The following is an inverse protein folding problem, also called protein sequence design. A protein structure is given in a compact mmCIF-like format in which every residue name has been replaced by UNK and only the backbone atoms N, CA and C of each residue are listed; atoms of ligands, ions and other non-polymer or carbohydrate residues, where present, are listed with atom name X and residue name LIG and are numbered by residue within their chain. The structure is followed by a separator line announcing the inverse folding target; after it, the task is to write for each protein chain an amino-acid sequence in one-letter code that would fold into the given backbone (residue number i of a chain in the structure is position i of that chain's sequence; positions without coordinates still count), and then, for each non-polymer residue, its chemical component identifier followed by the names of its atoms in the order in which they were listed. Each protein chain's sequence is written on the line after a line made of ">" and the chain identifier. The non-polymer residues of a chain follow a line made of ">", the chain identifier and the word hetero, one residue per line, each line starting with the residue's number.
data_IF_081359156702
#
_entry.id   IF_081359156702
#
_cell.length_a   1.000
_cell.length_b   1.000
_cell.length_c   1.000
_cell.angle_alpha   90.00
_cell.angle_beta   90.00
_cell.angle_gamma   90.00
#
_symmetry.space_group_name_H-M   'P 1'
#
loop_
_entity.id
_entity.type
_entity.pdbx_description
1 polymer ?
#
# COMPACT_ATOMS: atom_id res chain seq x y z
N UNK A 1 14.17 -6.11 -36.92
CA UNK A 1 12.92 -6.05 -36.39
C UNK A 1 13.58 -6.15 -34.90
N UNK A 2 14.42 -7.32 -34.28
CA UNK A 2 14.63 -7.46 -32.71
C UNK A 2 15.34 -6.21 -32.31
N UNK A 3 16.26 -5.48 -32.85
CA UNK A 3 16.93 -4.43 -32.44
C UNK A 3 15.56 -3.50 -32.02
N UNK A 4 15.09 -3.20 -33.12
CA UNK A 4 14.13 -2.06 -33.09
C UNK A 4 13.19 -2.29 -31.83
N UNK A 5 12.51 -3.44 -31.32
CA UNK A 5 11.73 -3.51 -30.14
C UNK A 5 12.41 -4.03 -28.96
N UNK A 6 13.95 -4.43 -29.06
CA UNK A 6 14.72 -4.01 -27.66
C UNK A 6 14.82 -2.70 -27.02
N UNK A 7 14.99 -1.20 -28.40
CA UNK A 7 14.97 0.03 -27.99
C UNK A 7 13.59 0.60 -27.66
N UNK A 8 12.42 -0.02 -28.09
CA UNK A 8 11.52 0.50 -28.10
C UNK A 8 10.54 -0.03 -26.40
N UNK A 9 11.04 -0.97 -26.13
CA UNK A 9 11.12 -1.87 -24.47
C UNK A 9 11.64 -1.07 -23.79
N UNK A 10 13.15 -0.34 -24.04
CA UNK A 10 13.98 0.30 -23.13
C UNK A 10 12.96 1.65 -22.88
N UNK A 11 12.81 2.17 -24.23
CA UNK A 11 11.92 3.92 -24.04
C UNK A 11 10.69 3.72 -23.22
N UNK A 12 10.05 2.63 -23.14
CA UNK A 12 8.70 2.36 -22.59
C UNK A 12 9.00 2.10 -21.20
N UNK A 13 9.92 1.49 -20.92
CA UNK A 13 10.48 1.19 -19.81
C UNK A 13 11.13 2.36 -18.58
N UNK A 14 11.80 3.43 -19.69
CA UNK A 14 11.89 4.82 -18.99
C UNK A 14 10.52 5.86 -19.02
N UNK A 15 10.07 5.98 -19.59
CA UNK A 15 8.69 6.51 -19.95
C UNK A 15 7.39 5.97 -18.51
N UNK A 16 7.57 4.53 -18.58
CA UNK A 16 6.78 4.04 -17.20
C UNK A 16 7.10 5.06 -16.29
N UNK A 17 9.17 4.80 -16.50
CA UNK A 17 9.50 5.33 -14.53
C UNK A 17 9.36 6.47 -14.60
N UNK A 18 9.34 7.14 -15.53
CA UNK A 18 9.30 8.64 -15.40
C UNK A 18 7.46 9.18 -15.62
N UNK A 19 6.74 8.24 -15.31
CA UNK A 19 5.39 8.85 -15.23
C UNK A 19 4.88 9.39 -17.22
N UNK A 20 5.60 9.71 -18.24
CA UNK A 20 5.39 9.70 -19.18
C UNK A 20 4.78 8.71 -20.06
N UNK A 21 3.72 8.83 -19.79
CA UNK A 21 2.76 7.58 -20.21
C UNK A 21 1.84 7.90 -21.66
N UNK A 22 2.22 8.95 -22.65
CA UNK A 22 1.71 9.31 -23.98
C UNK A 22 2.98 8.72 -24.39
N UNK A 23 3.92 9.02 -24.20
CA UNK A 23 5.66 8.26 -24.82
C UNK A 23 5.67 6.95 -24.47
N UNK A 24 5.44 6.42 -23.62
CA UNK A 24 4.95 4.72 -23.24
C UNK A 24 3.52 4.10 -24.50
N UNK A 25 3.02 4.65 -24.07
CA UNK A 25 1.95 4.16 -25.09
C UNK A 25 2.43 4.26 -26.63
N UNK A 26 2.78 5.24 -27.21
CA UNK A 26 3.41 5.33 -27.86
C UNK A 26 4.35 3.85 -28.72
N UNK A 27 5.19 3.69 -27.52
CA UNK A 27 5.98 2.76 -27.74
C UNK A 27 5.21 1.21 -27.97
N UNK A 28 4.16 1.51 -27.46
CA UNK A 28 3.55 -0.24 -27.25
C UNK A 28 2.81 0.07 -28.34
N UNK A 29 2.21 0.90 -29.72
CA UNK A 29 1.40 0.87 -30.28
C UNK A 29 2.99 0.68 -31.65
N UNK A 30 3.91 1.10 -31.57
CA UNK A 30 4.66 0.88 -33.00
C UNK A 30 5.02 -0.32 -32.37
N UNK A 31 5.11 -1.31 -30.99
CA UNK A 31 5.36 -2.89 -31.17
C UNK A 31 4.07 -3.15 -32.00
N UNK A 32 2.98 -3.43 -31.46
CA UNK A 32 1.85 -3.71 -32.07
C UNK A 32 1.25 -3.42 -33.38
N UNK A 33 2.05 -2.83 -34.10
CA UNK A 33 1.86 -2.38 -35.63
C UNK A 33 2.63 -3.74 -36.11
N UNK A 34 3.93 -3.65 -35.59
CA UNK A 34 4.50 -5.05 -36.12
C UNK A 34 4.55 -6.75 -35.69
N UNK A 35 3.97 -6.42 -34.49
CA UNK A 35 3.21 -8.34 -33.76
C UNK A 35 2.03 -7.39 -33.04
N UNK A 36 0.70 -7.78 -33.72
CA UNK A 36 -0.59 -7.09 -33.20
C UNK A 36 -0.87 -8.03 -32.52
N UNK A 37 -0.70 -9.47 -32.17
CA UNK A 37 -0.78 -10.64 -31.38
C UNK A 37 -0.24 -10.53 -29.69
N UNK A 38 0.74 -9.64 -29.86
CA UNK A 38 1.61 -9.46 -28.91
C UNK A 38 1.08 -9.22 -27.22
N UNK A 39 0.76 -10.57 -26.58
CA UNK A 39 -0.24 -9.87 -24.98
C UNK A 39 0.30 -9.18 -24.10
N UNK A 40 1.55 -9.30 -24.23
CA UNK A 40 2.72 -8.73 -22.68
C UNK A 40 2.34 -7.50 -23.39
N UNK A 41 2.55 -6.91 -24.54
CA UNK A 41 2.02 -5.34 -25.01
C UNK A 41 0.96 -4.89 -25.23
N UNK A 42 -0.02 -6.27 -25.22
CA UNK A 42 -0.99 -5.23 -25.03
C UNK A 42 -1.81 -5.36 -23.92
N UNK A 43 -1.22 -5.77 -22.83
CA UNK A 43 -1.36 -5.46 -21.14
C UNK A 43 -0.58 -4.28 -20.82
N UNK A 44 0.85 -3.73 -21.19
CA UNK A 44 0.87 -2.93 -21.57
C UNK A 44 0.30 -1.75 -21.86
N UNK A 45 0.10 -1.55 -23.33
CA UNK A 45 -1.08 -1.01 -23.66
C UNK A 45 -2.41 -0.22 -23.16
N UNK A 46 -3.04 -1.33 -22.39
CA UNK A 46 -3.84 -1.04 -21.55
C UNK A 46 -3.76 -0.68 -20.51
N UNK A 47 -2.74 -1.00 -19.53
CA UNK A 47 -1.83 -0.07 -18.28
C UNK A 47 -1.76 1.19 -18.89
N UNK A 48 -1.37 1.57 -19.67
CA UNK A 48 -0.79 3.15 -20.25
C UNK A 48 -2.19 4.10 -20.27
N UNK A 49 -2.96 3.71 -21.50
CA UNK A 49 -4.20 3.69 -21.55
C UNK A 49 -4.97 4.08 -20.32
N UNK A 50 -5.13 3.31 -19.39
CA UNK A 50 -5.82 3.58 -18.28
C UNK A 50 -4.94 4.64 -17.00
N UNK A 51 -3.56 5.01 -17.33
CA UNK A 51 -3.20 5.50 -16.93
C UNK A 51 -2.82 6.92 -17.30
N UNK A 52 -3.44 7.27 -18.32
CA UNK A 52 -3.71 8.34 -19.35
C UNK A 52 -5.36 8.90 -19.30
N UNK A 53 -6.04 7.73 -18.57
CA UNK A 53 -7.63 7.97 -17.95
C UNK A 53 -8.65 7.57 -19.13
N UNK A 54 -7.62 7.06 -20.24
CA UNK A 54 -8.21 6.28 -21.45
C UNK A 54 -8.95 5.32 -21.36
N UNK A 55 -10.35 5.44 -20.14
CA UNK A 55 -10.34 3.62 -19.73
C UNK A 55 -11.59 3.27 -20.41
N UNK A 56 -12.57 3.70 -21.11
CA UNK A 56 -12.95 3.02 -22.53
C UNK A 56 -11.84 2.46 -23.64
N UNK A 57 -10.84 3.12 -23.72
CA UNK A 57 -9.92 2.36 -24.35
C UNK A 57 -9.29 0.89 -23.37
N UNK A 58 -8.67 1.62 -22.75
CA UNK A 58 -7.67 0.42 -21.77
C UNK A 58 -9.17 -1.00 -21.33
N UNK A 59 -10.07 -0.92 -21.02
CA UNK A 59 -11.14 -1.96 -21.18
C UNK A 59 -11.04 -2.19 -22.30
N UNK A 60 -11.27 -2.24 -23.88
CA UNK A 60 -11.41 -2.86 -24.62
C UNK A 60 -10.21 -3.33 -25.09
N UNK A 61 -9.05 -2.82 -24.83
CA UNK A 61 -7.45 -3.82 -24.78
C UNK A 61 -7.74 -4.78 -24.20
N UNK A 62 -7.80 -4.63 -22.49
CA UNK A 62 -8.31 -5.80 -21.80
C UNK A 62 -9.32 -6.80 -22.21
N UNK A 63 -10.32 -6.78 -22.52
CA UNK A 63 -11.34 -7.53 -23.48
C UNK A 63 -10.84 -8.51 -24.72
N UNK A 64 -10.10 -7.60 -25.26
CA UNK A 64 -9.25 -7.90 -26.69
C UNK A 64 -8.19 -9.34 -25.94
N UNK A 65 -7.27 -9.51 -25.02
CA UNK A 65 -6.97 -10.56 -24.01
C UNK A 65 -7.30 -11.35 -23.37
N UNK A 66 -8.69 -11.11 -22.72
CA UNK A 66 -10.08 -11.84 -22.29
C UNK A 66 -10.35 -13.23 -23.74
N UNK A 67 -10.55 -12.42 -24.47
CA UNK A 67 -11.35 -12.98 -25.70
C UNK A 67 -10.32 -13.96 -26.28
N UNK A 68 -8.71 -13.86 -26.07
CA UNK A 68 -8.09 -14.50 -26.92
C UNK A 68 -7.90 -15.70 -26.84
N UNK A 69 -7.43 -16.58 -27.25
CA UNK A 69 -6.98 -18.09 -26.73
C UNK A 69 -5.83 -18.01 -26.37
N UNK A 70 -4.84 -16.65 -26.51
CA UNK A 70 -3.27 -16.92 -26.21
C UNK A 70 -3.33 -15.82 -24.68
N UNK A 71 -3.97 -15.97 -23.91
CA UNK A 71 -4.21 -14.75 -23.24
C UNK A 71 -2.76 -15.38 -21.92
N UNK A 72 -2.81 -16.44 -22.00
CA UNK A 72 -1.74 -16.79 -21.05
C UNK A 72 -0.57 -16.44 -21.23
N UNK A 73 -0.40 -16.01 -22.43
CA UNK A 73 1.06 -15.02 -22.73
C UNK A 73 0.47 -13.81 -22.70
N UNK A 74 -0.31 -13.40 -21.51
CA UNK A 74 -0.57 -11.61 -21.23
C UNK A 74 0.38 -11.38 -19.74
N UNK A 75 0.58 -10.51 -19.66
CA UNK A 75 1.30 -9.96 -18.45
C UNK A 75 0.49 -10.25 -17.14
N UNK A 76 1.09 -11.06 -16.29
CA UNK A 76 0.62 -12.04 -15.17
C UNK A 76 -0.39 -11.03 -14.06
N UNK A 77 -0.05 -9.66 -14.26
CA UNK A 77 -1.12 -9.12 -13.75
C UNK A 77 -2.37 -8.03 -14.82
N UNK A 78 -2.73 -8.89 -15.52
CA UNK A 78 -3.33 -8.22 -17.09
C UNK A 78 -5.45 -8.32 -16.08
N UNK A 79 -5.52 -9.34 -15.51
CA UNK A 79 -6.61 -9.31 -14.83
C UNK A 79 -6.99 -8.39 -13.56
N UNK A 80 -5.38 -7.92 -12.84
CA UNK A 80 -5.37 -6.66 -11.84
C UNK A 80 -6.02 -5.71 -12.78
N UNK A 81 -5.32 -5.38 -14.04
CA UNK A 81 -5.87 -4.12 -14.93
C UNK A 81 -7.43 -4.04 -15.15
N UNK A 82 -7.88 -5.18 -15.79
CA UNK A 82 -9.04 -5.56 -16.19
C UNK A 82 -10.44 -5.23 -14.87
N UNK A 83 -9.97 -5.74 -13.65
CA UNK A 83 -10.69 -5.14 -12.46
C UNK A 83 -10.71 -3.95 -11.91
N UNK A 84 -9.41 -3.42 -12.19
CA UNK A 84 -9.06 -1.72 -11.98
C UNK A 84 -9.79 -0.93 -12.97
N UNK A 85 -9.91 -1.20 -14.32
CA UNK A 85 -10.77 -0.63 -15.37
C UNK A 85 -11.81 -0.50 -14.84
N UNK A 86 -12.71 -1.86 -14.94
CA UNK A 86 -13.78 -1.98 -14.49
C UNK A 86 -14.48 -1.25 -13.11
N UNK A 87 -13.51 -0.96 -12.14
CA UNK A 87 -14.08 -0.09 -11.14
C UNK A 87 -13.89 1.35 -11.19
N UNK A 88 -13.09 1.83 -12.05
CA UNK A 88 -13.09 3.18 -12.98
C UNK A 88 -14.34 3.50 -13.89
N UNK A 89 -14.61 2.16 -14.62
CA UNK A 89 -16.19 2.63 -14.95
C UNK A 89 -17.42 2.52 -14.77
N UNK A 90 -17.45 1.89 -13.42
CA UNK A 90 -18.81 1.71 -12.58
C UNK A 90 -19.11 0.41 -13.21
N UNK A 91 -18.53 -0.47 -13.61
CA UNK A 91 -18.61 -2.09 -14.04
C UNK A 91 -19.00 -2.95 -12.79
N UNK A 92 -19.80 -2.50 -12.24
CA UNK A 92 -19.96 -3.46 -10.35
C UNK A 92 -19.51 -4.88 -11.00
N UNK A 93 -20.46 -5.13 -11.69
CA UNK A 93 -20.41 -7.27 -11.96
C UNK A 93 -19.73 -7.46 -12.71
N UNK A 94 -18.92 -6.76 -13.48
CA UNK A 94 -17.96 -7.44 -14.29
C UNK A 94 -16.57 -6.67 -13.14
N UNK A 95 -16.54 -5.77 -12.37
CA UNK A 95 -15.51 -5.59 -11.55
C UNK A 95 -15.28 -6.89 -10.52
N UNK A 96 -16.44 -6.72 -10.03
CA UNK A 96 -16.57 -8.31 -9.05
C UNK A 96 -16.34 -9.64 -9.79
N UNK A 97 -16.62 -9.91 -11.06
CA UNK A 97 -16.14 -10.96 -11.55
C UNK A 97 -14.63 -11.12 -12.02
N UNK A 98 -14.23 -10.65 -12.74
CA UNK A 98 -13.10 -9.96 -13.07
C UNK A 98 -11.57 -9.78 -11.65
N UNK A 99 -12.36 -9.39 -10.73
CA UNK A 99 -11.14 -9.10 -9.56
C UNK A 99 -11.57 -10.69 -8.73
N UNK A 100 -12.43 -11.39 -8.76
CA UNK A 100 -12.71 -12.48 -7.95
C UNK A 100 -11.54 -13.45 -8.63
N UNK A 101 -11.77 -13.18 -10.38
CA UNK A 101 -11.08 -14.70 -11.39
C UNK A 101 -9.28 -14.14 -10.92
N UNK A 102 -9.14 -12.70 -10.42
CA UNK A 102 -7.60 -12.34 -9.99
C UNK A 102 -7.08 -13.51 -8.76
N UNK A 103 -7.60 -12.54 -8.02
CA UNK A 103 -7.24 -13.08 -7.01
C UNK A 103 -7.72 -14.92 -6.61
N UNK A 104 -8.57 -15.55 -7.52
CA UNK A 104 -8.43 -17.11 -7.58
C UNK A 104 -7.31 -17.64 -8.48
N UNK A 105 -6.79 -16.80 -9.41
CA UNK A 105 -5.26 -17.10 -10.02
C UNK A 105 -4.13 -17.00 -9.27
N UNK A 106 -4.52 -15.99 -8.28
CA UNK A 106 -3.21 -15.39 -7.65
C UNK A 106 -3.41 -17.03 -6.51
N UNK A 107 -4.58 -17.38 -6.06
CA UNK A 107 -4.49 -18.57 -4.59
C UNK A 107 -3.77 -19.90 -5.33
N UNK A 108 -4.42 -20.33 -6.68
CA UNK A 108 -3.86 -21.63 -7.05
C UNK A 108 -2.38 -21.31 -7.66
N UNK A 109 -1.96 -20.62 -7.92
CA UNK A 109 -0.23 -20.54 -7.87
C UNK A 109 0.51 -20.39 -6.57
N UNK A 110 -0.15 -20.18 -5.50
CA UNK A 110 0.73 -19.57 -4.55
C UNK A 110 0.44 -20.75 -2.94
N UNK A 111 -1.35 -21.13 -3.17
CA UNK A 111 -1.58 -21.99 -2.07
C UNK A 111 -0.89 -23.14 -1.80
N UNK A 112 -0.56 -23.78 -2.86
CA UNK A 112 0.50 -24.98 -2.23
C UNK A 112 1.74 -24.45 -1.58
N UNK A 113 2.39 -23.44 -1.03
CA UNK A 113 3.80 -23.40 -0.66
C UNK A 113 3.43 -23.93 0.70
N UNK A 114 4.87 -24.02 1.50
CA UNK A 114 5.04 -23.92 2.96
C UNK A 114 4.03 -23.74 4.05
N UNK A 115 3.77 -25.02 4.89
CA UNK A 115 2.16 -24.52 5.81
C UNK A 115 2.92 -24.76 6.98
N UNK A 116 2.52 -23.95 7.91
CA UNK A 116 2.81 -24.25 9.76
C UNK A 116 1.60 -24.79 10.43
N UNK A 117 1.83 -25.49 11.44
CA UNK A 117 0.58 -26.04 12.20
C UNK A 117 -0.01 -24.68 13.11
N UNK A 118 -1.40 -24.46 12.50
CA UNK A 118 -2.12 -24.09 13.63
C UNK A 118 -2.83 -24.63 15.06
N UNK A 119 -2.32 -23.63 15.77
CA UNK A 119 -2.72 -23.77 17.21
C UNK A 119 -4.43 -23.53 17.65
N UNK A 120 -4.88 -23.70 18.67
CA UNK A 120 -6.18 -22.93 19.04
C UNK A 120 -5.65 -21.58 19.33
N UNK A 121 -6.56 -20.79 18.55
CA UNK A 121 -6.90 -19.01 18.74
C UNK A 121 -7.15 -18.94 20.93
N UNK A 122 -5.84 -18.54 21.09
CA UNK A 122 -6.02 -17.66 22.84
C UNK A 122 -6.58 -16.67 22.72
N UNK A 123 -7.49 -16.81 23.86
CA UNK A 123 -8.59 -15.53 23.85
C UNK A 123 -7.67 -14.03 23.91
N UNK A 124 -8.23 -13.01 22.84
CA UNK A 124 -7.53 -11.40 23.08
C UNK A 124 -7.76 -11.22 24.66
N UNK A 125 -6.65 -10.77 24.73
CA UNK A 125 -6.34 -9.72 26.47
C UNK A 125 -6.40 -8.28 26.41
N UNK A 126 -7.72 -7.78 26.38
CA UNK A 126 -7.66 -6.38 26.48
C UNK A 126 -6.76 -5.37 27.55
N UNK A 127 -6.29 -6.20 28.53
CA UNK A 127 -5.66 -5.47 29.76
C UNK A 127 -4.17 -5.56 29.13
N UNK A 128 -3.60 -6.20 28.52
CA UNK A 128 -2.12 -6.36 28.32
C UNK A 128 -2.26 -5.57 26.74
N UNK A 129 -2.03 -4.02 26.75
CA UNK A 129 -2.32 -3.45 25.34
C UNK A 129 -0.64 -3.53 25.04
N UNK A 130 0.61 -3.86 25.86
CA UNK A 130 2.09 -3.46 25.14
C UNK A 130 1.95 -5.28 24.32
N UNK A 131 0.88 -6.22 24.72
CA UNK A 131 0.73 -7.42 24.16
C UNK A 131 0.24 -7.27 22.64
N UNK A 132 -0.63 -6.37 22.40
CA UNK A 132 -1.33 -5.88 21.08
C UNK A 132 -0.84 -5.06 20.38
N UNK A 133 -0.19 -5.11 19.12
CA UNK A 133 0.39 -4.48 18.09
C UNK A 133 -0.07 -3.58 16.94
N UNK A 134 0.16 -2.49 16.84
CA UNK A 134 -0.45 -2.30 15.78
C UNK A 134 1.11 -1.61 14.92
N UNK A 135 1.60 -2.65 13.88
CA UNK A 135 2.77 -2.56 13.17
C UNK A 135 3.16 -1.29 12.28
N UNK A 136 3.87 -0.76 11.98
CA UNK A 136 3.80 0.11 10.92
C UNK A 136 5.57 0.40 10.49
N UNK A 137 5.86 0.89 9.46
CA UNK A 137 7.14 1.04 8.64
C UNK A 137 7.09 2.45 8.42
N UNK A 138 8.45 3.16 8.74
CA UNK A 138 8.29 4.90 8.35
C UNK A 138 9.89 5.20 7.91
N UNK A 139 10.02 5.27 7.03
CA UNK A 139 11.30 5.55 6.12
C UNK A 139 11.31 6.99 5.80
N UNK A 140 12.37 7.65 5.28
CA UNK A 140 12.44 9.22 4.52
C UNK A 140 11.62 9.87 5.25
N UNK A 141 11.73 11.31 4.36
CA UNK A 141 11.54 12.34 4.78
C UNK A 141 9.85 12.97 4.35
N UNK A 142 9.41 12.15 3.44
CA UNK A 142 8.19 13.03 3.35
C UNK A 142 7.01 13.34 3.83
N UNK A 143 6.73 14.18 3.95
CA UNK A 143 5.10 14.50 4.95
C UNK A 143 3.94 14.08 4.49
N UNK A 144 4.26 13.30 3.20
CA UNK A 144 2.95 12.54 3.20
C UNK A 144 2.65 11.30 3.98
N UNK A 145 3.99 10.38 4.37
CA UNK A 145 4.27 9.72 5.04
C UNK A 145 4.27 9.89 6.97
N UNK A 146 5.15 11.10 7.03
CA UNK A 146 5.70 11.46 8.32
C UNK A 146 4.31 11.90 8.97
N UNK A 147 3.17 12.56 8.48
CA UNK A 147 2.35 13.58 9.41
C UNK A 147 1.30 12.39 9.08
N UNK A 148 1.24 11.79 8.40
CA UNK A 148 0.10 10.40 8.37
C UNK A 148 0.35 9.67 9.16
N UNK A 149 1.47 9.48 9.35
CA UNK A 149 1.61 8.00 10.67
C UNK A 149 1.43 8.95 11.95
N UNK A 150 1.93 10.39 12.04
CA UNK A 150 1.65 11.27 13.24
C UNK A 150 0.14 11.30 13.55
N UNK A 151 -0.53 11.60 12.77
CA UNK A 151 -2.25 11.35 12.68
C UNK A 151 -2.80 9.93 12.95
N UNK A 152 -2.42 9.44 12.21
CA UNK A 152 -2.98 7.73 12.95
C UNK A 152 -2.46 7.29 14.33
N UNK A 153 -1.18 7.62 14.49
CA UNK A 153 -0.75 7.37 16.33
C UNK A 153 -2.19 7.84 16.81
N UNK A 154 -2.62 9.36 16.68
CA UNK A 154 -3.51 10.14 17.39
C UNK A 154 -4.84 9.21 17.28
N UNK A 155 -5.08 8.76 16.05
CA UNK A 155 -6.51 8.38 15.41
C UNK A 155 -6.92 7.01 16.39
N UNK A 156 -5.96 6.04 16.49
CA UNK A 156 -5.20 4.80 16.81
C UNK A 156 -5.35 5.11 18.57
N UNK A 157 -5.02 5.91 19.62
CA UNK A 157 -5.33 5.91 20.37
C UNK A 157 -7.18 6.29 20.87
N UNK A 158 -7.55 6.68 19.79
CA UNK A 158 -9.20 6.67 20.15
C UNK A 158 -10.08 5.53 19.81
N UNK A 159 -9.25 5.15 18.62
CA UNK A 159 -10.01 4.15 18.16
C UNK A 159 -9.47 2.78 18.28
N UNK A 160 -8.42 2.14 18.84
CA UNK A 160 -7.93 0.48 19.13
C UNK A 160 -7.38 1.00 21.03
N UNK A 161 -7.89 1.30 21.61
CA UNK A 161 -7.95 1.89 22.75
C UNK A 161 -7.05 0.58 23.78
N UNK A 162 -7.37 -0.65 23.42
CA UNK A 162 -6.34 -2.06 23.82
C UNK A 162 -5.26 -2.42 23.06
N UNK A 163 -4.90 -1.66 22.53
CA UNK A 163 -3.96 -1.57 21.25
C UNK A 163 -2.76 -0.51 21.41
N UNK A 164 -1.52 -1.23 21.50
CA UNK A 164 0.04 0.18 21.27
C UNK A 164 0.30 0.06 19.63
N UNK A 165 0.37 1.22 19.48
CA UNK A 165 1.17 1.15 18.07
C UNK A 165 2.71 1.43 18.38
N UNK A 166 3.70 0.43 17.34
CA UNK A 166 4.69 0.31 16.98
C UNK A 166 5.14 0.69 15.82
N UNK A 167 6.39 1.63 15.66
CA UNK A 167 6.86 2.07 14.26
C UNK A 167 8.58 1.56 14.58
N UNK A 168 8.62 1.01 13.62
CA UNK A 168 9.73 0.09 12.95
C UNK A 168 10.64 1.66 12.21
N UNK A 169 11.68 2.21 12.13
CA UNK A 169 11.57 3.86 11.20
C UNK A 169 13.49 3.95 11.45
N UNK A 170 14.42 4.68 10.40
CA UNK A 170 15.56 4.84 10.61
C UNK A 170 15.84 6.43 10.61
N UNK A 171 17.23 6.88 10.68
CA UNK A 171 17.54 8.01 10.69
C UNK A 171 17.58 8.44 9.64
N UNK A 172 17.04 8.24 8.30
CA UNK A 172 16.00 8.93 7.85
C UNK A 172 14.76 10.03 7.79
N UNK A 173 14.41 9.32 8.90
CA UNK A 173 13.12 10.49 9.13
C UNK A 173 13.52 11.09 10.07
N UNK A 174 13.00 13.05 9.97
CA UNK A 174 13.27 13.92 10.82
C UNK A 174 12.85 13.65 11.72
N UNK A 175 13.91 14.20 12.83
CA UNK A 175 13.94 14.18 14.63
C UNK A 175 12.47 14.82 15.19
N UNK A 176 11.87 15.34 14.43
CA UNK A 176 10.61 16.20 15.01
C UNK A 176 10.10 15.07 14.79
N UNK A 177 10.08 14.18 13.87
CA UNK A 177 8.79 13.05 13.62
C UNK A 177 9.16 11.84 14.86
N UNK A 178 10.49 11.63 15.09
CA UNK A 178 10.60 10.54 16.21
C UNK A 178 10.29 11.20 17.35
N UNK A 179 10.47 12.49 18.16
CA UNK A 179 9.81 13.15 18.90
C UNK A 179 8.78 12.82 19.09
N UNK A 180 7.57 13.69 17.96
CA UNK A 180 6.08 13.43 18.12
C UNK A 180 5.68 12.07 18.44
N UNK A 181 6.32 11.01 17.69
CA UNK A 181 5.73 9.71 17.42
C UNK A 181 6.10 8.94 19.22
N UNK A 182 7.01 9.64 19.61
CA UNK A 182 7.75 9.17 20.90
C UNK A 182 6.20 9.94 22.17
N UNK A 183 6.33 10.87 21.95
CA UNK A 183 5.33 11.55 22.78
C UNK A 183 4.10 11.31 22.66
N UNK A 184 3.56 10.84 21.56
CA UNK A 184 2.35 10.39 20.90
C UNK A 184 2.50 8.76 21.95
N UNK A 185 3.27 8.32 23.06
CA UNK A 185 3.28 7.31 22.91
C UNK A 185 3.20 6.05 22.28
N UNK A 186 4.07 6.01 20.98
CA UNK A 186 4.19 5.26 20.08
C UNK A 186 5.56 4.11 20.56
N UNK A 187 5.66 2.66 20.09
CA UNK A 187 7.18 2.21 20.75
C UNK A 187 7.83 2.34 19.40
N UNK A 188 9.20 2.59 19.43
CA UNK A 188 9.41 3.26 17.96
C UNK A 188 10.62 1.74 18.43
N UNK A 189 11.17 1.20 16.89
CA UNK A 189 12.36 0.48 16.86
C UNK A 189 12.80 0.78 15.71
N UNK A 190 14.39 1.10 16.32
CA UNK A 190 15.64 1.89 15.79
C UNK A 190 16.24 0.53 14.57
N UNK A 191 15.91 1.07 13.03
CA UNK A 191 16.20 0.38 11.79
C UNK A 191 17.20 1.07 11.63
N UNK A 192 17.99 2.02 11.89
CA UNK A 192 19.01 2.82 11.41
C UNK A 192 20.43 1.67 11.17
N UNK A 193 20.44 0.57 11.84
CA UNK A 193 21.50 -0.49 11.71
C UNK A 193 21.43 -1.23 11.16
N UNK A 194 20.00 -1.76 10.61
CA UNK A 194 19.63 -3.00 9.45
C UNK A 194 19.22 -2.53 8.30
N UNK A 195 20.72 -2.44 7.53
CA UNK A 195 20.25 -2.12 6.70
C UNK A 195 20.08 -3.83 5.28
N UNK A 196 19.92 -4.73 6.08
CA UNK A 196 19.82 -6.25 5.09
C UNK A 196 18.14 -6.33 4.93
N UNK A 197 17.41 -5.52 5.40
CA UNK A 197 15.68 -5.98 5.40
C UNK A 197 15.09 -4.80 4.62
N UNK A 198 14.57 -4.81 3.81
CA UNK A 198 13.89 -3.59 3.23
C UNK A 198 12.71 -3.18 3.97
N UNK A 199 12.78 -1.67 3.95
CA UNK A 199 11.87 -0.91 5.25
C UNK A 199 10.60 -1.92 4.96
N UNK A 200 9.72 -1.53 3.59
CA UNK A 200 8.30 -2.25 3.49
C UNK A 200 8.11 -3.76 4.55
N UNK A 201 9.32 -4.14 5.28
CA UNK A 201 8.90 -5.42 5.49
C UNK A 201 9.33 -5.59 6.85
N UNK A 202 10.31 -4.76 7.57
CA UNK A 202 10.34 -4.17 8.71
C UNK A 202 9.00 -4.32 9.78
N UNK A 203 7.75 -3.66 9.85
CA UNK A 203 6.21 -3.89 10.13
C UNK A 203 6.05 -5.54 10.48
N UNK A 204 6.80 -6.10 9.88
CA UNK A 204 6.25 -7.71 9.57
C UNK A 204 7.76 -8.74 10.73
N UNK A 205 8.42 -7.87 11.07
CA UNK A 205 9.31 -7.87 12.99
C UNK A 205 8.14 -8.44 14.08
N UNK A 206 7.23 -7.77 14.25
CA UNK A 206 6.67 -7.68 15.03
C UNK A 206 6.30 -9.01 15.16
N UNK A 207 5.84 -10.18 14.32
CA UNK A 207 5.72 -11.51 14.12
C UNK A 207 6.72 -12.19 15.54
N UNK A 208 7.97 -11.76 15.52
CA UNK A 208 9.07 -12.49 15.75
C UNK A 208 9.50 -12.05 17.34
N UNK A 209 8.45 -10.99 17.85
CA UNK A 209 8.31 -10.13 19.23
C UNK A 209 7.94 -11.41 20.07
N UNK A 210 8.53 -12.13 21.30
CA UNK A 210 7.86 -13.04 21.74
C UNK A 210 6.68 -12.56 23.07
N UNK A 211 6.14 -11.21 23.18
CA UNK A 211 5.89 -10.35 24.05
C UNK A 211 4.59 -10.31 23.40
N UNK A 212 4.55 -10.42 22.33
CA UNK A 212 3.38 -10.18 21.23
C UNK A 212 2.13 -11.21 21.11
N UNK A 213 1.15 -11.50 21.59
CA UNK A 213 -0.32 -12.02 21.54
C UNK A 213 -0.78 -11.60 20.58
N UNK A 214 -1.13 -10.27 19.43
CA UNK A 214 -1.95 -9.78 18.42
C UNK A 214 -0.89 -8.78 17.88
N UNK A 215 -1.00 -8.65 16.78
CA UNK A 215 -0.63 -7.98 15.59
C UNK A 215 -1.44 -7.47 15.03
N UNK A 216 -1.51 -5.99 14.24
CA UNK A 216 -2.26 -5.73 12.72
C UNK A 216 -1.42 -5.10 12.60
N UNK A 217 -0.80 -5.22 10.86
CA UNK A 217 -0.12 -4.33 10.20
C UNK A 217 -0.55 -3.34 9.39
N UNK A 218 -0.06 -2.37 9.11
CA UNK A 218 -0.79 -0.65 8.44
C UNK A 218 0.22 -0.08 7.48
N UNK A 219 -0.22 0.17 6.51
CA UNK A 219 0.67 1.42 5.88
C UNK A 219 1.07 3.07 6.79
N UNK A 220 2.22 2.93 6.73
CA UNK A 220 2.07 4.57 7.37
C UNK A 220 1.48 5.63 6.44
N UNK A 221 1.23 5.98 5.60
CA UNK A 221 0.19 7.00 4.38
C UNK A 221 -1.19 6.55 4.74
N UNK A 222 -2.13 5.54 5.31
CA UNK A 222 -3.02 4.93 4.98
C UNK A 222 -4.10 4.94 6.89
N UNK A 223 -4.91 5.94 6.58
CA UNK A 223 -5.99 6.42 7.81
C UNK A 223 -6.42 5.23 8.33
N UNK A 224 -6.22 5.18 9.42
CA UNK A 224 -7.17 4.00 10.33
C UNK A 224 -8.44 4.93 10.64
N UNK A 225 -9.50 4.21 10.89
CA UNK A 225 -10.78 4.56 10.80
C UNK A 225 -11.43 3.68 11.40
N UNK A 226 -13.10 4.20 12.09
CA UNK A 226 -14.18 3.55 12.57
C UNK A 226 -14.68 2.28 11.93
N UNK A 227 -13.98 2.14 10.72
CA UNK A 227 -14.88 0.83 9.74
C UNK A 227 -13.43 -0.24 10.29
N UNK A 228 -12.55 -0.11 9.52
CA UNK A 228 -11.78 -1.14 10.35
C UNK A 228 -11.49 -1.07 11.62
N UNK A 229 -11.45 -0.31 12.46
CA UNK A 229 -11.70 -0.89 14.00
C UNK A 229 -12.83 -1.46 14.00
N UNK A 230 -13.94 -1.66 13.70
CA UNK A 230 -15.15 -2.85 13.94
C UNK A 230 -14.99 -3.68 13.22
N UNK A 231 -13.91 -3.93 12.18
CA UNK A 231 -13.60 -5.08 11.13
C UNK A 231 -12.44 -5.70 12.40
N UNK A 232 -11.89 -4.69 12.86
CA UNK A 232 -10.38 -5.78 13.70
C UNK A 232 -11.48 -6.65 15.34
N UNK A 233 -12.53 -6.02 15.76
CA UNK A 233 -13.28 -6.10 16.98
C UNK A 233 -14.05 -7.54 16.37
N UNK A 234 -14.35 -7.33 15.39
CA UNK A 234 -15.04 -8.93 14.84
C UNK A 234 -14.35 -9.63 14.20
N UNK A 235 -13.31 -9.49 13.87
CA UNK A 235 -11.94 -10.55 13.98
C UNK A 235 -11.57 -11.38 15.67
N UNK A 236 -11.41 -10.18 16.26
CA UNK A 236 -10.75 -10.76 18.01
C UNK A 236 -12.19 -11.59 18.31
N UNK A 237 -13.60 -11.63 17.91
CA UNK A 237 -14.59 -11.88 18.82
C UNK A 237 -14.89 -13.44 17.52
N UNK A 238 -13.87 -13.85 16.94
CA UNK A 238 -13.99 -14.63 16.13
C UNK A 238 -12.88 -16.05 16.54
N UNK A 239 -13.24 -17.70 15.80
CA UNK A 239 -11.92 -18.52 15.33
C UNK A 239 -10.75 -18.10 14.89
N UNK A 240 -10.81 -17.30 14.21
CA UNK A 240 -9.73 -17.15 12.42
C UNK A 240 -8.55 -17.11 13.55
N UNK A 241 -7.31 -17.21 13.19
CA UNK A 241 -5.71 -16.99 13.11
C UNK A 241 -5.62 -15.59 12.34
N UNK A 242 -6.00 -15.25 11.58
CA UNK A 242 -5.94 -14.06 10.51
C UNK A 242 -6.81 -13.45 10.13
N UNK A 243 -6.58 -11.98 9.93
CA UNK A 243 -7.66 -10.98 9.89
C UNK A 243 -6.79 -10.23 8.44
N UNK A 244 -7.97 -10.22 7.27
CA UNK A 244 -7.65 -8.89 6.21
C UNK A 244 -8.62 -8.44 5.53
N UNK A 245 -8.41 -7.65 5.00
CA UNK A 245 -9.86 -6.39 4.33
C UNK A 245 -9.36 -5.98 3.05
N UNK A 246 -10.54 -5.94 2.03
CA UNK A 246 -10.76 -5.04 0.90
C UNK A 246 -11.33 -4.27 0.62
N UNK A 247 -11.25 -3.15 0.48
CA UNK A 247 -12.15 -2.07 0.63
C UNK A 247 -11.82 -1.10 -0.70
N UNK A 248 -11.21 -1.37 -1.91
CA UNK A 248 -11.38 -0.72 -3.31
C UNK A 248 -11.02 -1.47 -4.54
N UNK A 249 -11.53 -1.33 -5.58
CA UNK A 249 -11.29 -1.73 -6.83
C UNK A 249 -10.18 -2.54 -7.15
N UNK A 250 -8.72 -1.66 -6.14
CA UNK A 250 -7.70 -1.99 -6.95
C UNK A 250 -6.88 -3.05 -6.07
N UNK A 251 -7.87 -3.75 -4.65
CA UNK A 251 -7.42 -4.38 -3.39
C UNK A 251 -7.30 -6.10 -4.15
N UNK A 252 -7.06 -5.94 -4.88
CA UNK A 252 -6.94 -7.61 -6.17
C UNK A 252 -5.87 -8.43 -5.56
N UNK A 253 -5.14 -8.03 -4.30
CA UNK A 253 -4.10 -8.94 -3.60
C UNK A 253 -4.20 -9.93 -2.58
N UNK A 254 -4.26 -11.06 -2.94
CA UNK A 254 -4.24 -12.03 -1.61
C UNK A 254 -4.36 -11.67 0.16
N UNK A 255 -3.16 -11.16 0.17
CA UNK A 255 -2.82 -10.19 1.62
C UNK A 255 -2.49 -9.33 1.10
N UNK A 256 -3.19 -7.93 1.44
CA UNK A 256 -2.53 -6.43 1.30
C UNK A 256 -1.46 -6.22 2.41
N UNK A 257 -0.75 -5.61 2.36
CA UNK A 257 0.63 -5.83 2.95
C UNK A 257 0.30 -4.62 4.31
N UNK A 258 -0.55 -3.87 4.25
CA UNK A 258 -0.87 -2.92 4.86
C UNK A 258 -2.58 -3.21 5.67
N UNK A 259 -3.44 -3.86 5.60
CA UNK A 259 -4.40 -4.04 5.70
C UNK A 259 -4.89 -5.62 6.11
N UNK A 260 -3.81 -6.26 7.45
CA UNK A 260 -3.93 -7.66 7.86
C UNK A 260 -3.89 -7.68 8.97
N UNK A 261 -3.69 -8.99 9.61
CA UNK A 261 -3.47 -8.93 11.37
C UNK A 261 -3.63 -10.22 11.43
N UNK A 262 -2.87 -10.94 12.79
CA UNK A 262 -2.29 -12.10 13.33
C UNK A 262 -2.56 -12.44 14.19
N UNK A 263 -2.39 -13.49 15.04
CA UNK A 263 -2.03 -14.32 16.31
C UNK A 263 -1.01 -14.62 16.02
N UNK A 264 0.42 -14.36 17.25
CA UNK A 264 1.59 -14.76 17.04
C UNK A 264 1.48 -16.21 17.75
N UNK A 265 2.88 -16.80 17.30
CA UNK A 265 3.34 -17.83 17.49
C UNK A 265 2.58 -19.36 16.03
N UNK A 266 2.11 -18.49 15.15
CA UNK A 266 1.98 -19.80 13.90
C UNK A 266 2.98 -19.92 12.93
N UNK A 267 3.85 -18.65 12.71
CA UNK A 267 4.97 -19.17 11.91
C UNK A 267 6.09 -18.79 12.57
N UNK A 268 7.07 -19.74 12.28
CA UNK A 268 8.58 -20.07 12.42
C UNK A 268 9.32 -18.17 12.30
N UNK A 269 10.56 -17.65 13.27
CA UNK A 269 10.44 -16.78 13.19
C UNK A 269 11.19 -16.08 11.74
N UNK A 270 10.37 -14.90 11.62
CA UNK A 270 9.67 -14.30 10.42
C UNK A 270 11.07 -13.69 9.62
N UNK A 271 12.19 -13.21 10.43
CA UNK A 271 13.58 -12.76 10.06
C UNK A 271 13.95 -13.32 8.83
N UNK A 272 14.05 -14.74 9.56
CA UNK A 272 15.52 -15.77 8.42
C UNK A 272 14.08 -15.63 7.46
N UNK A 273 12.99 -16.32 7.22
CA UNK A 273 12.27 -15.96 6.08
C UNK A 273 12.07 -15.37 5.33
N UNK A 274 12.52 -13.84 6.03
CA UNK A 274 12.86 -12.69 4.85
C UNK A 274 13.98 -12.43 4.18
N UNK A 275 14.98 -12.78 4.94
CA UNK A 275 16.40 -12.87 4.09
C UNK A 275 16.11 -14.10 3.24
N UNK A 276 15.36 -15.43 3.53
CA UNK A 276 15.87 -15.99 2.42
C UNK A 276 14.98 -16.17 1.23
N UNK A 277 13.64 -15.29 1.52
CA UNK A 277 13.13 -14.65 0.18
C UNK A 277 13.61 -13.92 -0.34
N UNK A 278 14.54 -12.71 0.21
CA UNK A 278 14.82 -11.62 -0.63
C UNK A 278 16.27 -12.21 -1.39
N UNK A 279 16.81 -13.29 -0.80
CA UNK A 279 18.06 -13.96 -1.45
C UNK A 279 17.38 -14.71 -2.99
N UNK A 280 15.98 -15.05 -3.37
CA UNK A 280 15.86 -15.29 -4.45
C UNK A 280 14.87 -14.54 -4.72
N UNK A 281 14.62 -13.49 -4.23
CA UNK A 281 13.40 -12.57 -4.78
C UNK A 281 14.59 -11.72 -6.03
N UNK A 282 13.48 -11.78 -7.63
CA UNK A 282 13.91 -10.70 -8.23
C UNK A 282 13.57 -9.30 -9.02
N UNK A 283 12.22 -9.59 -7.94
CA UNK A 283 11.03 -7.98 -8.11
C UNK A 283 11.61 -6.75 -8.00
N UNK A 284 10.95 -6.16 -7.94
CA UNK A 284 11.17 -4.59 -7.52
C UNK A 284 10.92 -4.53 -5.87
N UNK A 285 12.03 -3.86 -5.05
CA UNK A 285 11.41 -3.55 -4.04
C UNK A 285 10.23 -3.35 -3.31
N UNK A 286 9.74 -2.14 -3.78
CA UNK A 286 8.49 -1.88 -3.79
C UNK A 286 7.23 -2.91 -3.44
N UNK A 287 7.42 -3.75 -3.93
CA UNK A 287 6.26 -5.04 -4.34
C UNK A 287 6.70 -6.35 -3.30
N UNK A 288 8.06 -5.95 -2.60
CA UNK A 288 8.36 -7.09 -1.98
C UNK A 288 7.95 -8.02 -1.02
N UNK A 289 7.33 -6.47 -0.07
CA UNK A 289 6.36 -7.10 1.09
C UNK A 289 4.85 -7.82 0.70
N UNK A 290 3.96 -6.95 -0.57
CA UNK A 290 2.95 -8.25 -1.05
C UNK A 290 3.17 -9.65 -1.58
N UNK A 291 5.34 -9.79 -2.30
CA UNK A 291 4.96 -10.71 -2.77
C UNK A 291 5.73 -12.30 -1.96
N UNK A 292 6.18 -11.74 -0.58
CA UNK A 292 6.55 -12.57 0.73
C UNK A 292 5.22 -12.98 0.97
N UNK A 293 4.55 -12.22 1.61
CA UNK A 293 2.78 -12.20 1.93
C UNK A 293 1.95 -13.30 1.43
N UNK A 294 2.34 -13.41 -0.14
CA UNK A 294 1.62 -14.31 -1.12
C UNK A 294 2.59 -15.78 -1.40
N UNK A 295 3.64 -15.60 -1.33
CA UNK A 295 4.57 -16.52 -1.74
C UNK A 295 4.97 -17.34 -0.15
N UNK A 296 4.85 -17.18 0.93
CA UNK A 296 5.75 -17.66 2.39
C UNK A 296 3.93 -17.24 3.34
N UNK A 297 3.52 -16.64 3.18
CA UNK A 297 2.83 -16.47 4.56
C UNK A 297 1.21 -16.94 4.41
N UNK A 298 0.48 -17.18 2.88
CA UNK A 298 -0.86 -17.29 2.48
C UNK A 298 -1.30 -18.28 2.56
N UNK A 299 -0.03 -19.31 2.09
CA UNK A 299 -0.39 -20.79 2.16
C UNK A 299 -0.96 -21.20 3.81
N UNK A 300 -0.28 -20.34 4.93
CA UNK A 300 -0.94 -21.13 6.42
C UNK A 300 -2.13 -19.90 6.94
N UNK A 301 -2.15 -18.95 6.16
CA UNK A 301 -2.81 -17.97 6.52
C UNK A 301 -4.40 -18.23 5.96
N UNK A 302 -4.33 -18.64 4.86
CA UNK A 302 -5.70 -19.21 4.34
C UNK A 302 -6.55 -20.21 4.78
N UNK A 303 -6.02 -21.08 5.71
CA UNK A 303 -6.50 -21.55 6.18
C UNK A 303 -7.83 -21.60 7.76
N UNK A 304 -6.95 -20.05 8.04
CA UNK A 304 -7.76 -19.60 9.47
C UNK A 304 -7.86 -18.07 8.91
N UNK A 305 -8.35 -17.79 8.38
CA UNK A 305 -8.63 -15.71 8.25
C UNK A 305 -9.84 -15.62 8.02
N UNK A 306 -10.42 -14.21 8.65
CA UNK A 306 -11.41 -13.80 8.41
C UNK A 306 -11.00 -12.65 7.06
N UNK A 307 -11.84 -12.45 6.34
CA UNK A 307 -11.69 -11.35 5.40
C UNK A 307 -12.94 -10.68 5.61
N UNK A 308 -12.83 -9.52 5.53
CA UNK A 308 -14.04 -8.53 4.95
C UNK A 308 -13.84 -7.93 3.53
N UNK A 309 -14.56 -8.18 2.86
CA UNK A 309 -14.64 -7.56 1.36
C UNK A 309 -16.24 -7.22 0.85
N UNK A 310 -16.37 -6.43 0.11
CA UNK A 310 -17.98 -6.03 -0.22
C UNK A 310 -17.37 -6.32 -1.73
N UNK A 311 -16.31 -5.85 -2.64
CA UNK A 311 -16.41 -6.32 -3.84
C UNK A 311 -16.01 -7.48 -4.70
N UNK A 312 -15.49 -8.38 -4.21
CA UNK A 312 -15.01 -9.67 -5.57
C UNK A 312 -15.48 -11.08 -4.86
N UNK A 313 -15.39 -11.30 -2.64
CA UNK A 313 -16.31 -12.07 -2.52
C UNK A 313 -15.27 -13.42 -2.82
N UNK A 314 -14.21 -12.99 -2.32
CA UNK A 314 -13.12 -14.07 -2.71
C UNK A 314 -12.80 -14.75 -1.29
N UNK A 315 -12.50 -16.12 -1.04
CA UNK A 315 -12.09 -16.84 0.18
C UNK A 315 -12.98 -16.56 0.91
N UNK A 316 -14.44 -17.27 1.74
CA UNK A 316 -15.10 -16.48 2.20
C UNK A 316 -15.09 -15.13 2.89
N UNK A 317 -15.05 -14.29 2.29
CA UNK A 317 -15.51 -13.00 2.33
C UNK A 317 -16.64 -12.64 2.67
N UNK A 318 -16.88 -12.06 4.17
CA UNK A 318 -18.01 -11.08 4.43
C UNK A 318 -18.09 -9.83 4.46
N UNK A 319 -19.78 -8.91 4.44
CA UNK A 319 -19.84 -7.87 4.43
C UNK A 319 -18.41 -7.51 5.94
N UNK A 320 -18.81 -5.92 5.50
CA UNK A 320 -18.12 -4.83 6.68
C UNK A 320 -18.68 -4.96 8.24
N UNK A 321 -18.67 -5.24 8.87
CA UNK A 321 -19.71 -4.89 10.18
C UNK A 321 -19.97 -3.36 10.26
N UNK A 322 -21.39 -3.48 11.40
CA UNK A 322 -21.61 -1.81 11.17
C UNK A 322 -20.66 -1.19 12.51
N UNK A 323 -20.31 0.10 11.77
CA UNK A 323 -19.71 0.84 12.50
C UNK A 323 -20.01 2.75 12.62
N UNK A 324 -19.40 3.30 13.34
CA UNK A 324 -20.19 4.63 13.84
C UNK A 324 -19.35 5.47 11.91
N UNK A 325 -19.65 6.91 11.75
CA UNK A 325 -19.49 7.63 10.84
C UNK A 325 -18.22 7.39 10.41
N UNK A 326 -17.28 7.31 9.39
CA UNK A 326 -16.08 7.73 9.14
C UNK A 326 -15.64 8.81 9.04
N UNK A 327 -14.29 9.26 10.36
CA UNK A 327 -13.59 10.68 10.49
C UNK A 327 -13.45 11.32 9.27
N UNK A 328 -13.13 10.86 8.43
CA UNK A 328 -12.44 11.21 7.23
C UNK A 328 -12.88 11.75 5.89
N UNK A 329 -13.98 12.84 6.18
CA UNK A 329 -14.35 13.49 5.40
C UNK A 329 -14.13 13.74 3.88
N UNK A 330 -13.80 12.67 3.23
CA UNK A 330 -13.36 13.14 1.51
C UNK A 330 -13.87 11.83 0.73
N UNK A 331 -14.55 12.33 -0.54
CA UNK A 331 -15.14 10.68 -1.36
C UNK A 331 -14.48 10.12 -1.81
N UNK A 332 -12.33 10.73 -1.25
CA UNK A 332 -11.75 9.50 -2.09
C UNK A 332 -11.41 8.25 -0.96
N UNK A 333 -11.72 8.43 0.87
CA UNK A 333 -11.42 7.67 1.58
C UNK A 333 -12.57 6.27 1.28
N UNK A 334 -11.42 5.17 1.35
CA UNK A 334 -11.37 3.75 1.64
C UNK A 334 -10.66 3.32 3.01
N UNK A 335 -10.60 2.10 3.05
CA UNK A 335 -9.59 1.85 4.35
C UNK A 335 -8.42 1.24 3.45
N UNK A 336 -7.24 1.51 3.94
CA UNK A 336 -6.18 1.43 3.08
C UNK A 336 -5.89 2.58 1.97
N UNK A 337 -6.47 3.52 2.19
CA UNK A 337 -6.33 5.09 0.84
C UNK A 337 -5.19 5.38 1.26
N UNK A 338 -4.26 5.23 0.12
CA UNK A 338 -3.37 6.75 0.41
C UNK A 338 -3.70 8.28 0.60
N UNK A 339 -4.09 8.42 1.93
CA UNK A 339 -4.02 10.18 2.37
C UNK A 339 -3.09 10.82 1.80
N UNK A 340 -1.92 10.73 1.49
CA UNK A 340 -0.62 11.62 0.72
C UNK A 340 -1.31 12.04 -0.40
N UNK A 341 -2.22 11.67 -1.29
CA UNK A 341 -2.04 12.18 -2.66
C UNK A 341 -2.34 13.58 -3.23
N UNK A 342 -2.63 14.45 -2.08
CA UNK A 342 -2.37 15.98 -2.06
C UNK A 342 -1.41 16.17 -2.58
N UNK A 343 -1.21 18.10 -3.19
CA UNK A 343 0.33 18.42 -3.03
C UNK A 343 0.43 19.66 -2.60
N UNK A 344 0.94 20.42 -2.23
CA UNK A 344 1.33 22.26 -1.82
C UNK A 344 2.33 22.26 -3.01
N UNK A 345 2.88 23.46 -3.54
CA UNK A 345 3.72 24.15 -4.33
C UNK A 345 3.56 26.08 -3.98
N UNK A 346 4.60 26.26 -4.64
CA UNK A 346 4.62 27.50 -4.75
C UNK A 346 6.21 28.30 -5.74
N UNK A 347 6.57 29.46 -5.87
CA UNK A 347 7.04 29.22 -6.44
C UNK A 347 8.69 29.62 -5.47
N UNK A 348 10.01 29.54 -6.29
CA UNK A 348 11.30 29.07 -5.37
C UNK A 348 12.59 29.94 -6.38
N UNK A 349 13.03 30.55 -5.87
CA UNK A 349 14.45 31.20 -6.67
C UNK A 349 15.42 30.45 -6.78
N UNK A 350 15.70 29.00 -5.93
CA UNK A 350 16.34 28.42 -5.91
C UNK A 350 16.73 27.39 -7.51
N UNK A 351 18.03 26.78 -7.88
CA UNK A 351 17.80 26.19 -9.53
C UNK A 351 17.18 25.49 -9.03
N UNK A 352 16.68 24.70 -10.38
CA UNK A 352 16.17 23.35 -11.04
C UNK A 352 17.03 22.38 -9.82
N UNK A 353 16.55 21.64 -9.71
CA UNK A 353 17.36 20.05 -8.47
C UNK A 353 17.45 20.90 -7.14
N UNK A 354 17.52 22.37 -6.88
CA UNK A 354 17.93 22.55 -5.53
C UNK A 354 16.80 22.26 -4.28
N UNK A 355 17.00 22.07 -3.21
CA UNK A 355 15.91 21.36 -2.08
C UNK A 355 15.52 22.96 -1.29
N UNK A 356 14.43 22.93 -1.71
CA UNK A 356 13.75 24.23 -1.00
C UNK A 356 13.25 23.70 0.34
N UNK A 357 13.74 24.52 1.62
CA UNK A 357 13.48 24.05 2.99
C UNK A 357 11.91 24.19 3.35
N UNK A 358 10.88 23.70 3.39
CA UNK A 358 8.98 23.96 3.61
C UNK A 358 9.13 23.80 5.34
N UNK A 359 8.25 25.24 5.41
CA UNK A 359 7.89 24.71 7.22
C UNK A 359 6.78 24.55 6.90
N UNK A 360 6.30 23.77 7.78
CA UNK A 360 4.80 23.46 8.48
C UNK A 360 5.01 24.26 9.82
N UNK A 361 3.81 24.98 10.26
CA UNK A 361 3.22 26.10 11.03
C UNK A 361 1.95 25.18 11.38
N UNK A 362 1.68 24.80 12.44
CA UNK A 362 0.60 23.99 12.80
C UNK A 362 -0.03 24.54 14.52
N UNK A 363 -0.55 25.64 15.02
CA UNK A 363 -0.39 26.01 15.90
C UNK A 363 0.62 26.51 16.50
N UNK A 364 1.33 26.10 17.60
CA UNK A 364 2.87 26.45 17.99
C UNK A 364 3.70 25.62 17.05
N UNK A 365 3.62 24.55 16.68
CA UNK A 365 4.64 23.89 15.81
C UNK A 365 4.87 24.34 15.18
N UNK A 366 6.53 24.48 14.68
CA UNK A 366 7.20 24.24 13.41
C UNK A 366 7.34 22.85 12.77
N UNK A 367 7.69 22.50 12.03
CA UNK A 367 8.33 21.44 10.95
C UNK A 367 9.20 21.70 9.82
N UNK A 368 9.89 21.15 9.37
CA UNK A 368 10.77 21.54 8.59
C UNK A 368 11.09 19.89 7.60
N UNK A 369 10.78 20.63 6.28
CA UNK A 369 10.83 19.41 5.30
C UNK A 369 11.83 19.89 4.29
N UNK A 370 11.87 19.32 3.11
CA UNK A 370 12.56 19.19 2.00
C UNK A 370 11.86 19.08 0.79
N UNK A 371 12.01 19.83 -0.28
CA UNK A 371 10.98 19.64 -1.95
C UNK A 371 11.96 20.34 -2.24
N UNK A 372 11.83 19.28 -3.67
CA UNK A 372 12.96 19.86 -4.74
C UNK A 372 12.34 20.89 -5.78
N UNK A 373 13.14 21.40 -6.25
CA UNK A 373 12.58 22.96 -7.38
C UNK A 373 12.60 22.52 -8.44
N UNK A 374 11.79 22.18 -9.67
CA UNK A 374 11.30 21.47 -10.81
C UNK A 374 11.26 22.86 -11.35
N UNK A 375 11.74 23.92 -12.82
CA UNK A 375 11.07 24.50 -13.31
C UNK A 375 10.95 26.10 -12.36
N UNK A 376 11.43 26.26 -11.57
CA UNK A 376 11.62 27.33 -11.00
C UNK A 376 10.40 27.24 -9.89
N UNK A 377 9.52 26.20 -9.49
CA UNK A 377 8.83 26.01 -8.21
C UNK A 377 9.17 24.83 -7.50
N UNK A 378 9.12 24.69 -6.39
CA UNK A 378 8.79 23.20 -5.46
C UNK A 378 7.59 22.82 -5.26
N UNK A 379 7.59 21.41 -5.10
CA UNK A 379 6.29 20.97 -4.90
C UNK A 379 6.62 19.84 -3.94
N UNK A 380 5.50 19.48 -2.57
CA UNK A 380 5.83 18.73 -1.71
C UNK A 380 4.28 18.05 -1.83
N UNK A 381 4.51 16.24 -1.75
CA UNK A 381 3.25 15.87 -1.20
C UNK A 381 2.64 15.69 0.21
N UNK A 382 1.15 16.19 0.03
CA UNK A 382 0.93 16.37 1.86
C UNK A 382 -0.31 15.71 2.01
N UNK A 383 -0.54 14.97 3.03
CA UNK A 383 -1.98 14.50 3.25
C UNK A 383 -2.73 15.65 2.80
N UNK A 384 -4.14 14.99 2.67
CA UNK A 384 -5.57 15.87 2.43
C UNK A 384 -5.86 16.32 3.50
N UNK A 385 -5.32 16.10 4.88
CA UNK A 385 -5.93 16.79 6.13
C UNK A 385 -4.87 18.15 6.46
N UNK A 386 -4.04 18.26 5.81
CA UNK A 386 -2.93 19.78 6.09
C UNK A 386 -3.19 20.40 4.90
N UNK A 387 -3.59 19.88 3.49
CA UNK A 387 -4.33 20.87 2.71
C UNK A 387 -5.37 21.43 2.72
N UNK A 388 -6.29 20.46 3.74
CA UNK A 388 -7.65 21.37 3.87
C UNK A 388 -7.13 22.09 5.47
N UNK A 389 -6.69 22.07 6.01
CA UNK A 389 -5.78 22.79 7.61
C UNK A 389 -5.31 24.38 6.53
N UNK A 390 -5.05 24.20 5.53
CA UNK A 390 -4.09 25.04 4.70
C UNK A 390 -5.11 26.08 4.23
N UNK A 391 -6.14 25.68 3.75
CA UNK A 391 -7.66 26.43 2.89
C UNK A 391 -8.47 26.83 3.98
N UNK A 392 -8.36 26.22 5.51
CA UNK A 392 -8.88 26.63 6.21
C UNK A 392 -8.42 27.87 7.26
N UNK A 393 -6.91 27.99 7.28
CA UNK A 393 -6.15 29.10 7.87
C UNK A 393 -5.41 28.45 9.07
N UNK A 394 -5.80 26.91 9.17
CA UNK A 394 -5.16 26.43 10.31
C UNK A 394 -3.98 25.90 10.43
N UNK A 395 -3.13 25.51 9.31
CA UNK A 395 -2.01 25.33 8.70
C UNK A 395 -1.51 26.43 7.99
N UNK A 396 -0.27 26.65 8.14
CA UNK A 396 0.74 27.37 7.75
C UNK A 396 1.74 26.94 6.98
N UNK A 397 2.22 27.50 5.74
CA UNK A 397 3.11 26.95 5.26
C UNK A 397 4.33 28.36 4.43
N UNK A 398 5.34 28.07 5.10
CA UNK A 398 6.70 28.56 4.96
C UNK A 398 7.75 28.84 4.06
N UNK A 399 8.43 29.07 3.46
CA UNK A 399 9.37 28.96 2.66
C UNK A 399 10.86 29.51 3.40
N UNK A 400 12.10 29.22 3.55
CA UNK A 400 13.18 29.30 3.88
C UNK A 400 13.94 29.91 2.53
N UNK A 401 14.36 30.88 2.29
CA UNK A 401 15.47 31.42 1.50
C UNK A 401 16.90 31.61 2.67
N UNK A 402 17.06 30.01 2.11
CA UNK A 402 18.77 30.46 2.21
C UNK A 402 19.44 32.20 1.81
#
# INVERSE_FOLDING_TARGET
>A
MVQKCQLLAANFRQAMAGQDYPLARQCCEKVLMMMPGNMTVLSDLALTLMREGNYRKAYKTYQRIEASPQRAQASETWLDGLAEVCGWLGKKEELQHYGHRSLQAADETFRHGQRWPLQPVKPFNPQAREKNIIAFSLYGAQPRYCETLVKNIAAAADLYPHWTCRVYLDDSVPEHVWQRLRDAGAQLRDMSGDKDIFPTLWRFLVMDDPDVERYIVRDADSLVSEREAAAVEAWLASPYHFHHMRDYFTHTELLLAGMWGGVSGVFPPVEPLIHQFMASYQGTERFTDQQFLKAVLWPTARESILNHDDLFGFHHAQPWPAHAPIRWNTDAFHVGSNAGYSRAGGASTLADGAQQTVVLIVGAGRYEYQATVNQGEWSIALPFFLVQDYQQGRLRIETLSR
#
